data_IF_816413450549
#
_entry.id   IF_816413450549
#
_cell.length_a   1.000
_cell.length_b   1.000
_cell.length_c   1.000
_cell.angle_alpha   90.00
_cell.angle_beta   90.00
_cell.angle_gamma   90.00
#
_symmetry.space_group_name_H-M   'P 1'
#
loop_
_entity.id
_entity.type
_entity.pdbx_description
1 polymer ?
#
# COMPACT_ATOMS: atom_id res chain seq x y z
N UNK A 1 -24.14 4.18 14.25
CA UNK A 1 -23.83 4.71 13.19
C UNK A 1 -22.29 3.98 13.15
N UNK A 2 -22.25 3.05 11.75
CA UNK A 2 -20.98 3.42 11.33
C UNK A 2 -20.37 4.06 11.23
N UNK A 3 -18.90 4.72 12.10
CA UNK A 3 -18.38 6.13 11.65
C UNK A 3 -17.81 5.47 9.79
N UNK A 4 -18.35 5.99 9.02
CA UNK A 4 -17.40 5.99 7.89
C UNK A 4 -16.16 6.59 8.51
N UNK A 5 -15.53 5.73 8.52
CA UNK A 5 -13.71 6.44 8.56
C UNK A 5 -13.13 6.47 7.46
N UNK A 6 -13.28 7.90 7.13
CA UNK A 6 -12.87 8.55 5.28
C UNK A 6 -11.85 7.85 5.67
N UNK A 7 -11.39 7.37 4.57
CA UNK A 7 -9.95 7.44 4.20
C UNK A 7 -9.07 8.53 5.15
N UNK A 8 -7.78 7.66 5.40
CA UNK A 8 -6.44 8.78 6.00
C UNK A 8 -6.19 9.80 4.39
N UNK A 9 -5.87 11.09 4.91
CA UNK A 9 -5.09 11.86 3.64
C UNK A 9 -3.74 11.28 2.85
N UNK A 10 -3.70 11.51 1.99
CA UNK A 10 -2.69 11.37 1.23
C UNK A 10 -1.16 11.67 2.16
N UNK A 11 -1.60 12.64 2.90
CA UNK A 11 -0.26 13.06 4.14
C UNK A 11 -0.18 12.21 4.71
N UNK A 12 -1.28 11.99 5.60
CA UNK A 12 -1.85 10.79 6.88
C UNK A 12 -0.87 9.41 6.48
N UNK A 13 -1.63 8.67 5.25
CA UNK A 13 -0.88 7.69 4.65
C UNK A 13 0.51 7.51 4.33
N UNK A 14 1.20 8.37 3.65
CA UNK A 14 2.57 8.41 3.54
C UNK A 14 3.23 8.49 5.22
N UNK A 15 3.03 9.57 6.17
CA UNK A 15 3.42 9.58 7.69
C UNK A 15 3.19 7.62 8.47
N UNK A 16 2.56 6.93 7.83
CA UNK A 16 2.26 5.59 8.48
C UNK A 16 3.07 4.57 7.36
N UNK A 17 3.25 4.84 6.08
CA UNK A 17 3.79 4.39 4.86
C UNK A 17 5.56 3.97 5.88
N UNK A 18 5.98 2.20 5.65
CA UNK A 18 7.00 1.90 6.09
C UNK A 18 7.48 0.98 5.15
N UNK A 19 8.49 0.59 4.52
CA UNK A 19 9.13 0.08 3.53
C UNK A 19 8.30 -1.51 2.80
N UNK A 20 7.76 -1.97 3.93
CA UNK A 20 6.84 -3.25 3.46
C UNK A 20 5.48 -2.91 2.41
N UNK A 21 4.92 -1.37 3.20
CA UNK A 21 3.91 -0.84 1.83
C UNK A 21 4.73 0.05 0.92
N UNK A 22 5.29 -0.06 1.34
CA UNK A 22 6.57 0.72 -0.39
C UNK A 22 6.84 -0.79 -1.31
N UNK A 23 7.13 -1.43 -0.77
CA UNK A 23 7.97 -2.72 -1.43
C UNK A 23 6.34 -3.89 -2.07
N UNK A 24 5.08 -3.58 -1.50
CA UNK A 24 4.60 -4.17 -1.91
C UNK A 24 3.37 -3.29 -3.16
N UNK A 25 3.56 -1.71 -3.37
CA UNK A 25 3.00 -0.83 -4.10
C UNK A 25 4.21 -1.20 -5.35
N UNK A 26 5.50 -1.29 -4.93
CA UNK A 26 6.35 -1.94 -6.19
C UNK A 26 6.29 -2.68 -7.08
N UNK A 27 5.84 -3.97 -6.11
CA UNK A 27 5.27 -5.50 -6.37
C UNK A 27 4.31 -4.90 -7.57
N UNK A 28 3.28 -4.57 -7.04
CA UNK A 28 1.86 -4.09 -7.88
C UNK A 28 2.26 -3.11 -9.39
N UNK A 29 3.20 -2.32 -9.37
CA UNK A 29 3.29 -1.87 -9.98
C UNK A 29 3.81 -2.48 -10.85
N UNK A 30 4.82 -3.17 -10.66
CA UNK A 30 5.61 -4.19 -11.47
C UNK A 30 5.30 -5.51 -11.77
N UNK A 31 3.59 -5.48 -11.82
CA UNK A 31 3.04 -6.74 -12.11
C UNK A 31 4.00 -7.95 -11.30
N UNK A 32 4.26 -7.56 -10.28
CA UNK A 32 5.39 -8.92 -9.97
C UNK A 32 4.18 -9.80 -8.50
N UNK A 33 4.32 -11.17 -8.31
CA UNK A 33 3.99 -11.43 -7.08
C UNK A 33 4.52 -11.45 -6.17
N UNK A 34 3.91 -11.06 -5.10
CA UNK A 34 4.94 -10.96 -3.56
C UNK A 34 5.22 -12.57 -3.35
N UNK A 35 5.65 -13.32 -3.55
CA UNK A 35 6.53 -14.79 -3.55
C UNK A 35 7.61 -14.33 -2.28
N UNK A 36 7.17 -14.77 -1.16
CA UNK A 36 7.65 -15.48 -0.43
C UNK A 36 9.28 -15.06 -0.37
N UNK A 37 9.75 -14.00 -0.22
CA UNK A 37 10.69 -14.11 0.95
C UNK A 37 10.71 -13.85 2.25
N UNK A 38 10.87 -15.16 3.12
CA UNK A 38 10.58 -16.07 4.18
C UNK A 38 9.01 -15.99 4.51
N UNK A 39 8.64 -16.91 5.41
CA UNK A 39 7.44 -16.54 5.74
C UNK A 39 6.95 -15.50 6.37
N UNK A 40 8.09 -15.37 7.50
CA UNK A 40 7.73 -13.94 8.49
C UNK A 40 7.48 -12.64 7.76
N UNK A 41 7.95 -12.36 6.57
CA UNK A 41 8.09 -11.24 5.80
C UNK A 41 6.94 -11.37 4.81
N UNK A 42 6.61 -12.64 4.69
CA UNK A 42 5.30 -12.70 3.46
C UNK A 42 3.75 -12.23 4.78
N UNK A 43 3.86 -12.92 5.90
CA UNK A 43 2.37 -12.36 7.16
C UNK A 43 2.89 -10.74 6.98
N UNK A 44 3.71 -10.11 6.91
CA UNK A 44 4.28 -8.49 7.16
C UNK A 44 3.81 -7.84 5.95
N UNK A 45 3.80 -8.86 4.72
CA UNK A 45 3.76 -7.67 3.20
C UNK A 45 2.15 -8.10 3.14
N UNK A 46 1.33 -9.33 3.80
CA UNK A 46 0.28 -9.45 3.39
C UNK A 46 -0.73 -8.55 4.06
N UNK A 47 -0.37 -8.12 5.66
CA UNK A 47 -0.46 -7.09 6.23
C UNK A 47 -0.84 -5.97 6.00
N UNK A 48 0.53 -5.71 4.80
CA UNK A 48 0.24 -4.25 4.21
C UNK A 48 -0.44 -4.16 3.32
N UNK A 49 -0.43 -5.39 2.30
CA UNK A 49 -1.10 -5.42 0.86
C UNK A 49 -2.65 -5.15 1.70
N UNK A 50 -3.29 -5.55 2.93
CA UNK A 50 -4.32 -4.89 3.68
C UNK A 50 -4.68 -3.95 4.18
N UNK A 51 -4.02 -3.32 4.37
CA UNK A 51 -3.61 -1.57 4.61
C UNK A 51 -3.98 -0.66 4.08
N UNK A 52 -3.18 -1.18 2.73
CA UNK A 52 -2.96 -0.41 1.16
C UNK A 52 -4.29 -0.24 0.58
N UNK A 53 -5.30 -1.64 0.70
CA UNK A 53 -6.26 -1.77 0.01
C UNK A 53 -7.71 -1.09 0.78
N UNK A 54 -7.47 -1.40 2.19
CA UNK A 54 -8.15 -0.41 3.08
C UNK A 54 -7.71 1.37 2.89
N UNK A 55 -6.81 1.73 2.46
CA UNK A 55 -6.37 3.00 1.78
C UNK A 55 -7.60 3.29 0.19
N UNK A 56 -7.84 2.44 -0.15
CA UNK A 56 -7.98 2.54 -1.62
C UNK A 56 -6.20 2.96 -2.45
N UNK A 57 -5.49 2.47 -2.07
CA UNK A 57 -4.27 2.66 -2.86
C UNK A 57 -4.08 1.52 -4.15
N UNK A 58 -4.98 0.23 -3.36
CA UNK A 58 -4.53 -1.06 -4.97
C UNK A 58 -6.28 -1.43 -4.99
N UNK A 59 -6.09 -1.59 -5.78
CA UNK A 59 -7.75 -2.04 -6.68
C UNK A 59 -7.51 -3.50 -7.53
N UNK A 60 -8.12 -4.36 -7.58
CA UNK A 60 -7.95 -5.52 -8.50
C UNK A 60 -5.94 -5.84 -8.70
N UNK A 61 -5.81 -5.55 -7.92
CA UNK A 61 -3.95 -6.11 -8.14
C UNK A 61 -3.33 -5.05 -9.00
N UNK A 62 -4.30 -3.36 -8.76
CA UNK A 62 -3.08 -2.28 -9.70
C UNK A 62 -3.24 -1.48 -8.70
N UNK A 63 -2.78 -0.37 -9.28
CA UNK A 63 -2.13 0.77 -8.05
C UNK A 63 -3.52 1.89 -8.80
N UNK A 64 -4.44 2.57 -7.82
CA UNK A 64 -5.05 3.35 -8.28
C UNK A 64 -4.19 4.92 -8.46
N UNK A 65 -4.96 6.11 -8.23
CA UNK A 65 -4.33 6.98 -8.08
C UNK A 65 -3.75 7.60 -7.10
N UNK A 66 -4.67 7.02 -5.62
CA UNK A 66 -3.46 7.10 -4.94
C UNK A 66 -2.44 6.33 -4.68
N UNK A 67 -2.67 5.20 -4.56
CA UNK A 67 -1.56 4.29 -4.83
C UNK A 67 0.01 4.70 -5.56
N UNK A 68 -0.23 5.20 -6.60
CA UNK A 68 0.47 6.15 -7.63
C UNK A 68 0.76 6.91 -7.16
N UNK A 69 0.56 8.12 -6.44
CA UNK A 69 0.89 9.28 -5.52
C UNK A 69 1.86 9.25 -4.56
N UNK A 70 1.78 7.80 -3.62
CA UNK A 70 2.29 7.28 -2.72
C UNK A 70 3.18 7.19 -2.88
N UNK A 71 3.27 5.79 -4.30
CA UNK A 71 5.08 5.69 -4.51
C UNK A 71 5.87 7.31 -5.63
N UNK A 72 4.85 7.74 -5.77
CA UNK A 72 5.33 8.91 -6.34
C UNK A 72 6.51 9.69 -5.32
N UNK A 73 7.71 10.09 -5.97
CA UNK A 73 9.16 10.72 -4.94
C UNK A 73 8.33 12.03 -4.66
N UNK A 74 8.68 12.63 -3.87
CA UNK A 74 8.58 13.84 -3.31
C UNK A 74 9.36 14.48 -4.03
N UNK A 75 8.81 15.62 -4.73
CA UNK A 75 9.70 16.75 -5.28
C UNK A 75 9.24 17.76 -4.02
N UNK A 76 10.84 17.70 -3.57
CA UNK A 76 11.48 18.73 -2.84
C UNK A 76 11.40 20.07 -2.47
#
# INVERSE_FOLDING_TARGET
MKAEMAAPTIRQMRARMNRGHRQVLEAIRDGRKLAATRLSDANGLMTCRATLIGWGAIENERLTEIGQQLLAPQLA
#
